data_IF_245823281229
#
_entry.id   IF_245823281229
#
_cell.length_a   1.000
_cell.length_b   1.000
_cell.length_c   1.000
_cell.angle_alpha   90.00
_cell.angle_beta   90.00
_cell.angle_gamma   90.00
#
_symmetry.space_group_name_H-M   'P 1'
#
loop_
_entity.id
_entity.type
_entity.pdbx_description
1 polymer ?
#
# COMPACT_ATOMS: atom_id res chain seq x y z
N UNK A 1 9.66 -10.52 11.11
CA UNK A 1 8.72 -9.21 10.91
C UNK A 1 7.88 -8.96 10.27
N UNK A 2 6.71 -8.71 10.20
CA UNK A 2 5.79 -7.99 8.89
C UNK A 2 6.36 -6.76 8.38
N UNK A 3 6.20 -7.39 7.11
CA UNK A 3 6.69 -6.19 5.96
C UNK A 3 5.83 -5.59 5.23
N UNK A 4 5.16 -4.16 4.96
CA UNK A 4 4.30 -3.87 3.93
C UNK A 4 5.52 -3.28 3.05
N UNK A 5 5.08 -3.55 1.35
CA UNK A 5 5.70 -3.28 0.33
C UNK A 5 4.99 -2.17 -0.27
N UNK A 6 5.08 -1.46 -0.28
CA UNK A 6 4.41 -0.03 -1.43
C UNK A 6 4.92 -0.25 -3.12
N UNK A 7 4.20 -1.57 -3.55
CA UNK A 7 5.28 -0.62 -5.43
C UNK A 7 4.07 -0.30 -6.18
N UNK A 8 4.77 0.67 -6.95
CA UNK A 8 4.61 1.72 -7.80
C UNK A 8 4.75 1.59 -9.23
N UNK A 9 5.05 0.90 -9.64
CA UNK A 9 4.91 1.04 -11.29
C UNK A 9 4.41 -0.32 -12.28
N UNK A 10 4.18 0.20 -13.66
CA UNK A 10 2.90 -0.76 -14.11
C UNK A 10 3.30 -1.61 -14.65
N UNK A 11 4.23 -1.81 -14.94
CA UNK A 11 4.77 -2.67 -15.79
C UNK A 11 5.53 -3.88 -14.83
N UNK A 12 5.40 -5.23 -15.10
CA UNK A 12 6.68 -6.65 -14.41
C UNK A 12 7.68 -6.99 -15.36
N UNK A 13 8.25 -5.67 -16.62
CA UNK A 13 9.11 -6.16 -17.24
C UNK A 13 10.36 -5.01 -17.13
N UNK A 14 10.23 -4.24 -15.65
CA UNK A 14 11.15 -2.83 -15.52
C UNK A 14 12.14 -3.50 -14.48
N UNK A 15 13.13 -2.59 -14.37
CA UNK A 15 14.03 -2.69 -13.03
C UNK A 15 13.54 -2.59 -12.11
N UNK A 16 12.70 -1.81 -11.77
CA UNK A 16 12.14 -2.19 -10.45
C UNK A 16 11.00 -3.55 -10.09
N UNK A 17 10.54 -4.21 -11.14
CA UNK A 17 9.89 -5.13 -11.00
C UNK A 17 11.16 -6.10 -10.71
N UNK A 18 11.72 -6.32 -11.27
CA UNK A 18 13.16 -7.00 -10.73
C UNK A 18 13.93 -6.69 -9.56
N UNK A 19 13.80 -5.58 -8.85
CA UNK A 19 14.28 -5.29 -7.38
C UNK A 19 13.14 -6.08 -6.92
N UNK A 20 11.90 -5.38 -6.53
CA UNK A 20 10.99 -5.97 -5.90
C UNK A 20 11.15 -8.01 -5.95
N UNK A 21 11.55 -8.32 -7.17
CA UNK A 21 11.09 -9.90 -7.15
C UNK A 21 12.48 -10.40 -6.14
N UNK A 22 13.50 -9.72 -6.09
CA UNK A 22 14.42 -9.80 -5.35
C UNK A 22 14.60 -9.85 -4.52
N UNK A 23 14.11 -8.77 -3.95
CA UNK A 23 13.94 -8.28 -2.51
C UNK A 23 12.64 -9.21 -1.64
N UNK A 24 11.68 -9.65 -2.52
CA UNK A 24 10.98 -10.77 -1.95
C UNK A 24 11.32 -12.00 -1.42
N UNK A 25 12.54 -12.50 -2.74
CA UNK A 25 13.01 -13.75 -2.58
C UNK A 25 14.02 -13.60 -1.08
N UNK A 26 14.90 -12.49 -0.77
CA UNK A 26 15.61 -12.34 0.29
C UNK A 26 14.64 -11.91 1.86
N UNK A 27 13.78 -11.62 1.76
CA UNK A 27 12.79 -11.55 3.25
C UNK A 27 11.92 -12.76 3.81
N UNK A 28 11.89 -13.69 2.29
CA UNK A 28 11.29 -14.97 2.33
C UNK A 28 12.96 -16.22 2.79
N UNK A 29 13.62 -15.82 2.82
CA UNK A 29 15.20 -16.34 3.45
C UNK A 29 14.79 -15.87 4.22
N UNK A 30 14.95 -14.70 4.87
CA UNK A 30 15.19 -14.67 6.16
C UNK A 30 13.91 -14.85 6.88
N UNK A 31 13.13 -15.43 6.64
CA UNK A 31 11.59 -15.86 7.42
C UNK A 31 10.63 -14.21 7.88
N UNK A 32 10.72 -13.72 6.92
CA UNK A 32 9.89 -12.27 6.86
C UNK A 32 8.53 -13.06 6.64
N UNK A 33 7.21 -12.48 6.86
CA UNK A 33 5.88 -11.74 6.52
C UNK A 33 5.88 -10.97 5.63
N UNK A 34 5.78 -11.05 4.59
CA UNK A 34 5.34 -9.70 3.95
C UNK A 34 3.97 -9.34 3.07
N UNK A 35 3.79 -8.58 2.92
CA UNK A 35 2.34 -7.96 2.33
C UNK A 35 3.19 -7.19 0.96
N UNK A 36 1.89 -7.10 -0.16
CA UNK A 36 2.80 -6.30 -1.38
C UNK A 36 1.57 -5.22 -1.64
N UNK A 37 1.41 -3.81 -1.54
CA UNK A 37 0.25 -2.99 -1.87
C UNK A 37 0.87 -2.82 -3.43
N UNK A 38 0.07 -3.34 -4.63
CA UNK A 38 0.83 -3.10 -5.82
C UNK A 38 -0.28 -1.80 -6.03
N UNK A 39 0.29 -0.63 -6.30
CA UNK A 39 -0.92 0.32 -6.53
C UNK A 39 -1.43 0.13 -8.12
N UNK A 40 -0.95 -0.16 -9.00
CA UNK A 40 -0.71 -0.16 -10.68
C UNK A 40 -1.80 -1.24 -10.14
N UNK A 41 -1.79 -2.49 -9.88
CA UNK A 41 -2.63 -3.78 -9.74
C UNK A 41 -3.80 -3.71 -9.34
N UNK A 42 -4.02 -2.80 -8.16
CA UNK A 42 -4.92 -3.13 -7.48
C UNK A 42 -6.12 -1.34 -7.86
N UNK A 43 -5.21 -0.39 -8.92
CA UNK A 43 -5.67 0.46 -9.62
C UNK A 43 -6.47 1.75 -8.02
N UNK A 44 -5.13 1.49 -7.66
CA UNK A 44 -5.37 2.35 -6.56
C UNK A 44 -5.61 3.84 -6.67
N UNK A 45 -6.68 4.51 -6.04
CA UNK A 45 -7.10 5.93 -5.86
C UNK A 45 -6.16 6.76 -5.75
N UNK A 46 -5.66 7.66 -6.85
CA UNK A 46 -4.33 8.60 -6.08
C UNK A 46 -5.35 9.58 -6.33
N UNK A 47 -5.70 10.39 -6.81
CA UNK A 47 -6.39 11.66 -6.58
C UNK A 47 -7.75 11.26 -5.35
N UNK A 48 -6.93 12.34 -4.96
CA UNK A 48 -8.05 12.64 -3.62
C UNK A 48 -9.58 13.05 -4.38
N UNK A 49 -10.75 12.54 -3.82
CA UNK A 49 -11.71 12.74 -3.88
C UNK A 49 -12.43 13.93 -3.13
N UNK A 50 -13.26 14.71 -3.35
CA UNK A 50 -14.02 16.22 -3.03
C UNK A 50 -14.78 15.38 -1.56
N UNK A 51 -15.30 14.36 -1.20
CA UNK A 51 -15.43 13.88 -0.28
C UNK A 51 -14.44 13.92 1.23
N UNK A 52 -12.88 12.93 0.26
CA UNK A 52 -12.19 12.52 1.06
C UNK A 52 -11.65 14.24 1.41
N UNK A 53 -11.30 15.36 0.51
CA UNK A 53 -11.02 16.38 1.05
C UNK A 53 -11.78 17.18 1.99
N UNK A 54 -13.61 17.18 2.08
CA UNK A 54 -13.91 17.38 2.93
C UNK A 54 -14.18 16.81 4.29
N UNK A 55 -13.61 15.33 4.28
CA UNK A 55 -13.26 14.88 5.80
C UNK A 55 -12.21 15.51 5.92
N UNK A 56 -11.12 15.48 5.19
CA UNK A 56 -9.72 16.32 6.07
C UNK A 56 -9.52 17.14 6.07
N UNK A 57 -10.02 18.10 5.44
CA UNK A 57 -9.55 19.60 5.14
C UNK A 57 -10.69 20.44 6.00
N UNK A 58 -11.58 20.19 6.53
CA UNK A 58 -12.42 20.54 7.87
C UNK A 58 -12.47 19.78 8.58
N UNK A 59 -11.72 18.56 9.20
CA UNK A 59 -11.43 18.07 10.25
C UNK A 59 -12.96 17.24 10.60
N UNK A 60 -13.74 16.76 9.48
CA UNK A 60 -14.58 16.20 10.47
C UNK A 60 -14.47 14.96 10.85
N UNK A 61 -14.08 14.65 11.53
CA UNK A 61 -13.58 12.91 11.83
C UNK A 61 -14.40 12.15 11.86
N UNK A 62 -15.92 12.59 12.29
CA UNK A 62 -17.10 11.98 12.18
C UNK A 62 -17.68 10.97 10.81
N UNK A 63 -16.80 11.58 10.15
CA UNK A 63 -17.28 11.12 8.73
C UNK A 63 -16.45 9.58 8.18
N UNK A 64 -16.84 9.10 7.87
CA UNK A 64 -16.13 7.40 7.59
C UNK A 64 -14.81 7.50 6.67
N UNK A 65 -13.86 6.87 7.00
CA UNK A 65 -12.76 6.57 6.25
C UNK A 65 -13.56 6.02 4.78
N UNK A 66 -13.08 5.75 3.59
CA UNK A 66 -13.31 4.95 2.28
C UNK A 66 -12.21 3.45 2.51
N UNK A 67 -13.23 2.52 2.23
CA UNK A 67 -12.78 1.31 2.79
C UNK A 67 -11.67 0.73 2.07
N UNK A 68 -11.28 1.27 0.90
CA UNK A 68 -9.94 1.03 0.46
C UNK A 68 -8.42 1.65 1.09
N UNK A 69 -9.18 3.02 1.55
CA UNK A 69 -7.95 3.42 2.75
C UNK A 69 -8.16 2.77 3.50
N UNK A 70 -8.93 2.39 4.64
CA UNK A 70 -9.36 1.54 5.81
C UNK A 70 -8.27 0.43 5.57
N UNK A 71 -8.43 -0.36 4.20
CA UNK A 71 -7.97 -1.84 4.06
C UNK A 71 -5.79 -1.44 3.76
N UNK A 72 -5.84 -0.83 3.24
CA UNK A 72 -4.26 -0.13 3.80
C UNK A 72 -3.73 0.07 5.20
N UNK A 73 -4.35 0.89 5.66
CA UNK A 73 -4.62 1.52 7.28
C UNK A 73 -4.15 0.05 7.70
N UNK A 74 -4.94 -1.09 7.55
CA UNK A 74 -4.73 -2.86 8.47
C UNK A 74 -3.60 -2.98 8.13
N UNK A 75 -2.69 -2.71 6.44
CA UNK A 75 -1.45 -3.21 6.36
C UNK A 75 -0.76 -2.41 7.16
N UNK A 76 -0.68 -1.25 7.00
CA UNK A 76 0.76 -0.19 8.13
C UNK A 76 0.62 -0.95 9.38
N UNK A 77 -0.82 -1.11 9.67
CA UNK A 77 -1.24 -0.94 11.46
C UNK A 77 -0.50 -2.89 11.67
N UNK A 78 -0.37 -3.63 10.37
CA UNK A 78 -0.08 -4.89 10.78
C UNK A 78 1.70 -5.09 10.31
N UNK A 79 1.92 -4.29 9.67
CA UNK A 79 3.65 -3.83 9.64
C UNK A 79 4.58 -3.69 10.26
N UNK A 80 6.11 -4.22 10.87
CA UNK A 80 6.52 -3.50 11.53
C UNK A 80 8.06 -2.71 10.62
N UNK A 81 7.68 -2.57 9.60
CA UNK A 81 8.24 -1.74 8.63
C UNK A 81 8.12 -1.68 7.07
#
# INVERSE_FOLDING_TARGET
>A
MNILIIYAHPSNKSFTYKVLQILLKALNMGNHQVEVSDLYKMKFQSDMTEEEYDREGFAKIELPLFEDVIAEHRKIDWADC
#
